data_IF_280400651185
#
_entry.id   IF_280400651185
#
_cell.length_a   1.000
_cell.length_b   1.000
_cell.length_c   1.000
_cell.angle_alpha   90.00
_cell.angle_beta   90.00
_cell.angle_gamma   90.00
#
_symmetry.space_group_name_H-M   'P 1'
#
loop_
_entity.id
_entity.type
_entity.pdbx_description
1 polymer ?
#
# COMPACT_ATOMS: atom_id res chain seq x y z
N UNK A 1 -10.61 -4.47 -13.40
CA UNK A 1 -11.48 -5.77 -12.84
C UNK A 1 -11.00 -7.29 -14.18
N UNK A 2 -11.27 -7.20 -15.27
CA UNK A 2 -11.37 -8.10 -16.48
C UNK A 2 -9.65 -8.57 -16.49
N UNK A 3 -8.82 -8.33 -16.69
CA UNK A 3 -7.38 -7.99 -16.46
C UNK A 3 -6.90 -9.20 -15.91
N UNK A 4 -7.28 -8.92 -14.14
CA UNK A 4 -7.31 -9.83 -12.44
C UNK A 4 -7.71 -11.08 -13.18
N UNK A 5 -9.17 -11.13 -13.65
CA UNK A 5 -10.22 -12.55 -13.68
C UNK A 5 -9.16 -13.17 -15.23
N UNK A 6 -8.77 -12.63 -15.96
CA UNK A 6 -7.99 -13.38 -16.90
C UNK A 6 -6.61 -14.09 -16.43
N UNK A 7 -6.22 -13.65 -15.31
CA UNK A 7 -4.95 -14.44 -14.58
C UNK A 7 -5.45 -15.53 -13.35
N UNK A 8 -6.55 -15.70 -13.36
CA UNK A 8 -7.40 -16.59 -12.12
C UNK A 8 -7.53 -15.60 -11.40
N UNK A 9 -7.30 -14.80 -10.88
CA UNK A 9 -7.94 -14.00 -9.78
C UNK A 9 -9.32 -14.36 -9.43
N UNK A 10 -9.62 -14.79 -8.39
CA UNK A 10 -11.15 -14.26 -7.64
C UNK A 10 -11.63 -12.98 -7.25
N UNK A 11 -12.33 -12.20 -8.00
CA UNK A 11 -12.62 -11.04 -7.44
C UNK A 11 -14.00 -10.47 -6.60
N UNK A 12 -13.61 -10.52 -5.21
CA UNK A 12 -14.66 -10.02 -4.54
C UNK A 12 -15.43 -8.61 -4.58
N UNK A 13 -16.57 -8.36 -5.23
CA UNK A 13 -16.95 -7.20 -5.27
C UNK A 13 -17.91 -6.87 -3.55
N UNK A 14 -17.31 -5.57 -3.18
CA UNK A 14 -17.83 -5.17 -2.19
C UNK A 14 -19.28 -4.26 -2.79
N UNK A 15 -20.63 -4.10 -1.98
CA UNK A 15 -21.11 -2.82 -1.95
C UNK A 15 -20.49 -2.16 -1.47
N UNK A 16 -21.14 -0.61 -2.16
CA UNK A 16 -21.00 0.79 -2.04
C UNK A 16 -20.85 1.21 -0.73
N UNK A 17 -19.97 1.86 -0.06
CA UNK A 17 -19.93 2.87 1.01
C UNK A 17 -20.55 4.48 0.94
N UNK A 18 -21.57 4.47 0.69
CA UNK A 18 -22.26 5.86 0.66
C UNK A 18 -22.19 6.82 1.47
N UNK A 19 -21.46 6.56 2.89
CA UNK A 19 -20.77 7.26 3.69
C UNK A 19 -19.64 7.19 3.79
N UNK A 20 -19.08 6.89 2.90
CA UNK A 20 -17.40 6.96 2.91
C UNK A 20 -16.90 7.33 1.26
N UNK A 21 -16.76 8.44 1.65
CA UNK A 21 -16.42 8.53 -0.54
C UNK A 21 -15.14 8.10 -0.58
N UNK A 22 -14.35 7.81 0.07
CA UNK A 22 -12.61 7.22 -0.27
C UNK A 22 -13.07 5.77 -0.57
N UNK A 23 -14.09 5.11 0.34
CA UNK A 23 -13.95 3.99 0.54
C UNK A 23 -13.79 2.56 -0.69
N UNK A 24 -13.49 3.33 -2.22
CA UNK A 24 -13.15 2.86 -3.44
C UNK A 24 -12.05 2.41 -3.33
N UNK A 25 -10.69 2.94 -2.21
CA UNK A 25 -9.69 2.50 -2.13
C UNK A 25 -9.39 1.41 -1.00
N UNK A 26 -9.83 0.73 -1.32
CA UNK A 26 -10.02 -0.54 -0.40
C UNK A 26 -8.49 -1.03 0.25
N UNK A 27 -7.48 -0.97 -0.91
CA UNK A 27 -5.98 -0.98 -0.23
C UNK A 27 -5.81 -0.13 1.38
N UNK A 28 -6.15 1.22 1.48
CA UNK A 28 -5.96 1.58 2.43
C UNK A 28 -6.23 0.88 4.18
N UNK A 29 -7.44 0.76 3.90
CA UNK A 29 -7.55 -0.24 5.20
C UNK A 29 -7.31 -1.78 5.88
N UNK A 30 -6.14 -2.12 4.95
CA UNK A 30 -5.86 -3.71 5.77
C UNK A 30 -3.99 -3.58 4.64
N UNK A 31 -3.41 -4.82 5.62
CA UNK A 31 -2.25 -5.06 5.16
C UNK A 31 -2.40 -6.62 4.75
N UNK A 32 -2.70 -7.02 3.59
CA UNK A 32 -2.18 -8.47 3.46
C UNK A 32 -1.34 -9.35 3.08
N UNK A 33 -0.61 -10.31 3.84
CA UNK A 33 -0.03 -11.05 3.90
C UNK A 33 0.08 -12.57 3.38
N UNK A 34 0.99 -13.64 3.39
CA UNK A 34 0.42 -14.64 3.03
C UNK A 34 -0.17 -15.41 4.59
N UNK A 35 0.63 -14.95 5.73
CA UNK A 35 0.25 -15.31 6.96
C UNK A 35 -1.04 -14.76 7.51
N UNK A 36 -1.74 -13.72 6.87
CA UNK A 36 -3.21 -12.92 7.51
C UNK A 36 -3.22 -11.67 7.27
N UNK A 37 -3.78 -11.33 7.66
CA UNK A 37 -4.37 -9.97 7.24
C UNK A 37 -4.02 -8.89 8.64
N UNK A 38 -3.87 -7.29 8.62
CA UNK A 38 -3.71 -6.35 9.40
C UNK A 38 -4.48 -5.34 9.05
N UNK A 39 -5.88 -4.98 9.80
CA UNK A 39 -6.26 -4.21 9.62
C UNK A 39 -6.36 -2.78 10.01
N UNK A 40 -5.80 -1.59 9.52
CA UNK A 40 -5.11 -0.52 9.38
C UNK A 40 -5.58 0.44 10.49
N UNK A 41 -5.33 1.60 10.53
CA UNK A 41 -6.06 2.17 11.34
C UNK A 41 -5.59 3.56 10.80
N UNK A 42 -6.78 4.13 9.29
CA UNK A 42 -6.80 5.39 8.70
C UNK A 42 -6.41 6.57 10.04
N UNK A 43 -5.30 7.65 9.33
CA UNK A 43 -5.29 8.89 9.32
C UNK A 43 -6.24 9.93 9.42
N UNK A 44 -7.56 9.61 8.24
CA UNK A 44 -8.27 10.66 8.00
C UNK A 44 -9.70 10.26 9.09
N UNK A 45 -10.04 11.15 9.66
CA UNK A 45 -11.23 11.01 10.19
C UNK A 45 -12.58 10.81 8.99
N UNK A 46 -13.05 11.19 8.23
CA UNK A 46 -13.77 10.78 6.67
C UNK A 46 -13.49 9.33 6.66
N UNK A 47 -12.45 8.17 7.17
CA UNK A 47 -12.36 7.20 6.46
C UNK A 47 -12.27 6.02 7.64
N UNK A 48 -12.57 6.54 9.28
CA UNK A 48 -12.14 5.72 9.92
C UNK A 48 -13.64 4.56 10.24
N UNK A 49 -14.00 4.69 9.87
CA UNK A 49 -15.24 3.65 9.95
C UNK A 49 -15.33 2.62 8.86
N UNK A 50 -14.29 2.79 7.31
CA UNK A 50 -14.06 2.00 6.28
C UNK A 50 -13.81 0.26 6.86
N UNK A 51 -12.79 0.34 7.75
CA UNK A 51 -11.89 -0.54 7.98
C UNK A 51 -13.08 -1.63 8.84
N UNK A 52 -13.92 -1.19 9.62
CA UNK A 52 -14.97 -1.81 10.27
C UNK A 52 -15.64 -2.59 9.19
N UNK A 53 -16.43 -2.23 7.79
CA UNK A 53 -16.73 -2.70 6.91
C UNK A 53 -15.73 -3.53 6.04
N UNK A 54 -14.64 -3.53 5.98
CA UNK A 54 -13.51 -4.11 5.72
C UNK A 54 -13.22 -5.68 6.25
N UNK A 55 -13.39 -5.29 7.56
CA UNK A 55 -12.57 -6.59 8.73
C UNK A 55 -14.15 -7.91 8.37
N UNK A 56 -15.27 -8.19 8.50
CA UNK A 56 -15.46 -9.23 8.14
C UNK A 56 -15.30 -10.04 6.85
N UNK A 57 -15.07 -8.96 6.11
CA UNK A 57 -14.33 -9.60 4.69
C UNK A 57 -13.39 -10.36 4.91
N UNK A 58 -12.08 -9.75 5.38
CA UNK A 58 -10.64 -10.02 5.57
C UNK A 58 -11.11 -11.78 6.53
N UNK A 59 -11.97 -11.66 7.78
CA UNK A 59 -12.01 -13.30 8.41
C UNK A 59 -12.65 -14.09 7.86
N UNK A 60 -13.20 -13.54 6.59
CA UNK A 60 -13.62 -15.08 5.95
C UNK A 60 -12.82 -15.46 4.65
N UNK A 61 -11.52 -14.83 4.75
CA UNK A 61 -10.50 -14.90 3.83
C UNK A 61 -9.01 -15.63 4.49
N UNK A 62 -8.85 -15.10 5.77
CA UNK A 62 -7.67 -15.24 6.40
C UNK A 62 -7.55 -16.04 7.91
N UNK A 63 -6.99 -16.73 8.29
CA UNK A 63 -7.51 -17.64 9.70
C UNK A 63 -6.92 -16.39 10.91
N UNK A 64 -5.53 -15.92 10.48
CA UNK A 64 -5.59 -14.99 11.79
C UNK A 64 -5.60 -13.49 10.58
N UNK A 65 -6.24 -12.25 11.65
CA UNK A 65 -6.74 -11.03 11.34
C UNK A 65 -6.16 -10.36 12.54
N UNK A 66 -5.32 -9.45 12.12
CA UNK A 66 -4.77 -8.94 13.82
C UNK A 66 -4.99 -7.34 12.85
N UNK A 67 -5.02 -6.16 14.29
CA UNK A 67 -5.68 -4.95 14.37
C UNK A 67 -4.44 -4.01 14.66
N UNK A 68 -4.28 -2.49 14.33
CA UNK A 68 -3.60 -1.52 14.50
C UNK A 68 -4.72 -0.93 16.11
N UNK A 69 -4.23 -0.98 16.86
CA UNK A 69 -5.72 -0.76 17.96
C UNK A 69 -5.16 0.49 19.17
N UNK A 70 -3.39 0.94 18.77
CA UNK A 70 -2.94 2.00 19.40
C UNK A 70 -3.37 3.24 18.82
N UNK A 71 -2.89 4.45 19.36
CA UNK A 71 -3.23 5.66 18.87
C UNK A 71 -2.67 6.08 17.73
N UNK A 72 -1.49 5.20 17.36
CA UNK A 72 -1.15 5.74 15.92
C UNK A 72 -1.81 5.50 14.65
N UNK A 73 -1.44 5.84 13.84
CA UNK A 73 -2.12 5.93 12.21
C UNK A 73 -1.37 5.35 11.67
N UNK A 74 -2.21 4.74 10.43
CA UNK A 74 -1.60 4.05 9.25
C UNK A 74 -2.28 3.48 7.94
N UNK A 75 -1.99 3.51 7.04
CA UNK A 75 -2.61 3.41 5.88
C UNK A 75 -1.67 2.90 4.85
N UNK A 76 -2.69 1.53 4.13
CA UNK A 76 -2.41 1.01 3.31
C UNK A 76 -0.92 1.60 1.90
N UNK A 77 -1.89 2.28 1.69
CA UNK A 77 -1.47 3.66 0.58
C UNK A 77 -0.28 3.72 1.01
N UNK A 78 0.49 3.72 2.21
CA UNK A 78 1.63 3.98 2.39
C UNK A 78 2.57 2.89 2.62
N UNK A 79 2.10 1.73 2.90
CA UNK A 79 2.66 0.55 2.84
C UNK A 79 3.20 -0.03 1.47
N UNK A 80 4.36 -0.68 1.20
CA UNK A 80 5.13 -1.33 -0.26
C UNK A 80 6.24 -2.28 0.54
N UNK A 81 4.88 -3.93 -0.15
CA UNK A 81 5.84 -5.18 0.41
C UNK A 81 6.72 -5.38 -0.56
N UNK A 82 7.84 -5.66 -0.49
CA UNK A 82 8.64 -6.01 -1.55
C UNK A 82 9.33 -7.82 -1.33
N UNK A 83 10.47 -8.44 -1.71
CA UNK A 83 10.62 -9.59 -1.24
C UNK A 83 11.38 -9.72 -0.20
N UNK A 84 11.59 -8.57 0.54
CA UNK A 84 12.76 -8.67 1.21
C UNK A 84 12.34 -8.03 2.40
N UNK A 85 11.75 -6.79 2.63
CA UNK A 85 11.30 -6.22 3.38
C UNK A 85 9.95 -5.25 3.63
N UNK A 86 9.35 -4.87 4.46
CA UNK A 86 8.18 -3.55 4.34
C UNK A 86 8.67 -2.50 4.43
N UNK A 87 8.17 -1.44 3.46
CA UNK A 87 8.69 -0.52 3.12
C UNK A 87 7.39 0.74 3.77
N UNK A 88 7.43 1.94 4.49
CA UNK A 88 6.84 2.74 5.14
C UNK A 88 7.11 3.59 4.48
N UNK A 89 6.28 4.50 4.10
CA UNK A 89 6.52 5.87 4.19
C UNK A 89 5.65 6.96 5.28
N UNK A 90 6.62 7.68 6.22
CA UNK A 90 5.80 8.70 6.86
C UNK A 90 4.78 9.88 6.39
N UNK A 91 3.76 9.45 6.50
CA UNK A 91 2.43 11.01 5.67
C UNK A 91 2.08 11.55 6.56
N UNK A 92 1.02 12.57 6.48
CA UNK A 92 -0.43 13.17 6.99
C UNK A 92 -1.25 11.92 6.94
N UNK A 93 -1.04 10.51 6.81
CA UNK A 93 -1.78 9.69 7.27
C UNK A 93 -1.28 8.16 7.98
N UNK A 94 -0.11 8.57 7.84
CA UNK A 94 0.78 7.09 8.77
C UNK A 94 1.83 8.39 9.43
N UNK A 95 1.80 7.67 10.69
CA UNK A 95 2.53 8.23 11.89
C UNK A 95 3.40 6.96 12.12
N UNK A 96 4.89 7.80 13.02
CA UNK A 96 5.65 6.72 13.54
C UNK A 96 4.94 5.87 14.65
N UNK A 97 4.12 5.94 16.08
CA UNK A 97 3.12 5.36 16.15
C UNK A 97 2.86 3.76 15.40
N UNK A 98 1.47 4.22 14.75
CA UNK A 98 1.24 3.16 13.56
C UNK A 98 2.20 2.13 13.22
N UNK A 99 3.33 3.17 12.83
CA UNK A 99 4.50 2.29 12.28
C UNK A 99 4.89 1.34 13.33
N UNK A 100 5.60 1.84 14.40
CA UNK A 100 6.06 1.29 15.50
C UNK A 100 5.26 -0.28 15.59
N UNK A 101 3.76 -0.32 15.97
CA UNK A 101 3.20 -1.11 16.20
C UNK A 101 2.53 -2.39 14.93
N UNK A 102 2.66 -1.86 13.55
CA UNK A 102 2.67 -2.49 12.55
C UNK A 102 4.51 -3.40 12.72
N UNK A 103 5.35 -2.92 12.67
CA UNK A 103 6.50 -3.25 13.05
C UNK A 103 6.64 -4.50 13.88
N UNK A 104 6.32 -4.42 14.91
CA UNK A 104 5.58 -5.29 16.22
C UNK A 104 5.19 -6.43 15.85
N UNK A 105 3.88 -6.18 14.49
CA UNK A 105 2.60 -7.34 14.52
C UNK A 105 3.35 -8.18 13.40
N UNK A 106 4.35 -7.38 12.27
CA UNK A 106 4.44 -8.48 11.31
C UNK A 106 6.01 -8.54 11.49
N UNK A 107 6.53 -8.55 12.66
CA UNK A 107 7.72 -9.09 13.44
C UNK A 107 7.91 -10.72 13.39
N UNK A 108 6.34 -11.15 14.30
CA UNK A 108 5.83 -12.24 14.52
C UNK A 108 5.81 -13.43 13.33
N UNK A 109 5.48 -12.60 12.07
CA UNK A 109 5.40 -13.42 10.66
C UNK A 109 7.14 -13.34 9.71
N UNK A 110 8.18 -12.65 10.23
CA UNK A 110 9.63 -12.89 9.59
C UNK A 110 9.70 -11.61 9.11
N UNK A 111 8.20 -10.90 8.99
CA UNK A 111 9.26 -10.04 8.15
C UNK A 111 9.81 -8.54 8.81
N UNK A 112 10.96 -7.69 7.99
CA UNK A 112 10.99 -6.46 8.78
C UNK A 112 10.65 -5.75 8.08
N UNK A 113 10.64 -4.28 8.73
CA UNK A 113 10.26 -3.23 8.44
C UNK A 113 11.22 -1.81 8.51
N UNK A 114 11.44 -0.90 7.71
CA UNK A 114 11.86 0.19 7.20
C UNK A 114 11.10 1.61 6.98
N UNK A 115 10.93 2.48 7.62
CA UNK A 115 10.12 3.47 7.64
C UNK A 115 10.99 4.54 6.94
N UNK A 116 10.18 5.53 6.35
CA UNK A 116 10.64 6.41 5.05
C UNK A 116 10.07 7.85 5.36
N UNK A 117 10.68 8.86 5.18
CA UNK A 117 10.40 10.24 5.05
C UNK A 117 10.20 10.42 3.87
N UNK A 118 8.80 10.92 3.67
CA UNK A 118 8.55 10.86 2.01
C UNK A 118 8.68 12.67 1.93
N UNK A 119 8.87 13.04 0.70
CA UNK A 119 8.56 14.43 0.09
C UNK A 119 7.39 15.04 0.89
N UNK A 120 7.67 16.31 1.43
CA UNK A 120 6.04 17.39 1.09
C UNK A 120 5.58 16.87 -0.46
N UNK A 121 3.81 17.06 0.73
CA UNK A 121 2.94 17.32 -1.07
C UNK A 121 2.82 15.99 -1.40
N UNK A 122 3.26 15.05 -1.04
CA UNK A 122 3.43 13.24 -1.23
C UNK A 122 1.94 12.68 -0.50
N UNK A 123 0.70 12.63 -0.80
CA UNK A 123 -0.43 12.15 -0.32
C UNK A 123 -0.25 10.94 0.42
N UNK A 124 0.81 9.41 -0.35
CA UNK A 124 0.44 8.50 0.11
C UNK A 124 2.46 7.67 -0.32
N UNK A 125 3.23 7.37 0.40
CA UNK A 125 4.22 6.51 -0.50
C UNK A 125 4.28 5.99 -1.55
N UNK A 126 3.03 5.10 -2.16
CA UNK A 126 2.66 4.12 -3.24
C UNK A 126 2.01 5.60 -4.30
N UNK A 127 1.89 6.65 -4.15
CA UNK A 127 1.80 7.99 -4.86
C UNK A 127 2.82 7.70 -5.76
N UNK A 128 3.93 7.87 -5.15
CA UNK A 128 4.62 8.07 -5.77
C UNK A 128 6.40 6.59 -6.33
N UNK A 129 5.55 5.62 -6.03
CA UNK A 129 6.38 3.96 -6.26
C UNK A 129 5.58 3.09 -6.19
N UNK A 130 5.95 1.82 -7.19
CA UNK A 130 5.26 1.19 -7.05
C UNK A 130 6.55 -0.19 -7.30
N UNK A 131 6.17 -1.06 -6.64
CA UNK A 131 7.25 -2.43 -7.38
C UNK A 131 6.67 -3.03 -8.48
N UNK A 132 8.42 -3.19 -9.58
CA UNK A 132 7.50 -3.96 -10.88
C UNK A 132 8.19 -5.33 -10.51
N UNK A 133 8.73 -6.08 -9.72
CA UNK A 133 9.44 -6.77 -9.34
C UNK A 133 10.02 -6.78 -8.37
N UNK A 134 11.02 -8.26 -8.17
CA UNK A 134 11.21 -8.53 -6.64
C UNK A 134 12.39 -7.76 -6.29
N UNK A 135 13.16 -6.90 -7.51
CA UNK A 135 14.22 -6.03 -7.41
C UNK A 135 14.33 -4.61 -8.14
N UNK A 136 13.04 -4.46 -8.64
CA UNK A 136 12.86 -3.29 -9.09
C UNK A 136 12.05 -2.49 -8.88
N UNK A 137 11.53 -1.27 -8.59
CA UNK A 137 10.66 -0.45 -8.15
C UNK A 137 10.76 0.87 -9.18
N UNK A 138 9.34 1.29 -9.67
CA UNK A 138 8.94 2.16 -10.17
C UNK A 138 8.77 3.29 -9.32
N UNK A 139 9.80 4.59 -9.77
CA UNK A 139 9.32 5.92 -8.73
C UNK A 139 9.52 6.98 -9.68
N UNK A 140 8.38 8.00 -8.58
CA UNK A 140 9.38 9.60 -9.19
C UNK A 140 10.61 9.84 -9.16
N UNK A 141 11.36 10.88 -9.50
CA UNK A 141 12.85 11.35 -9.60
C UNK A 141 12.66 12.25 -7.56
N UNK A 142 11.39 12.85 -7.61
CA UNK A 142 11.37 13.04 -6.23
C UNK A 142 11.61 11.99 -4.94
N UNK A 143 10.99 11.06 -5.41
CA UNK A 143 10.86 10.69 -3.78
C UNK A 143 12.18 9.27 -3.99
N UNK A 144 12.85 8.96 -5.13
CA UNK A 144 13.89 8.70 -5.11
C UNK A 144 15.22 9.04 -5.12
N UNK A 145 15.18 10.61 -5.06
CA UNK A 145 16.04 11.13 -4.23
C UNK A 145 16.28 11.20 -3.10
N UNK A 146 15.67 10.94 -2.35
CA UNK A 146 15.66 10.84 -0.60
C UNK A 146 17.03 9.26 -0.50
N UNK A 147 17.03 8.49 -1.73
CA UNK A 147 17.79 7.52 -1.41
C UNK A 147 17.20 5.92 -0.55
N UNK A 148 15.92 6.24 -0.88
CA UNK A 148 15.44 4.85 -0.09
C UNK A 148 14.90 3.83 -0.68
N UNK A 149 15.76 4.11 -1.73
CA UNK A 149 15.70 2.76 -3.19
C UNK A 149 16.90 2.25 -3.40
N UNK A 150 17.53 2.82 -2.18
CA UNK A 150 19.56 2.31 -2.64
C UNK A 150 19.93 0.87 -2.99
N UNK A 151 19.13 -0.17 -2.54
CA UNK A 151 19.01 -1.49 -2.33
C UNK A 151 18.48 -2.05 -3.66
N UNK A 152 17.50 -1.23 -4.24
CA UNK A 152 16.79 -1.75 -5.47
C UNK A 152 17.38 -1.16 -6.72
N UNK A 153 17.25 -1.75 -7.89
CA UNK A 153 17.05 -1.11 -8.94
C UNK A 153 16.11 -0.04 -9.53
N UNK A 154 15.85 0.98 -9.45
CA UNK A 154 14.93 2.30 -9.85
C UNK A 154 14.49 2.40 -11.08
N UNK A 155 13.77 2.49 -12.37
CA UNK A 155 13.05 3.09 -12.94
C UNK A 155 12.54 3.57 -12.47
N UNK A 156 12.90 5.24 -13.48
CA UNK A 156 12.14 6.68 -13.21
C UNK A 156 10.65 6.73 -14.14
N UNK A 157 9.89 7.18 -13.48
CA UNK A 157 8.58 7.68 -14.72
C UNK A 157 9.04 8.89 -15.31
N UNK A 158 8.42 9.17 -16.24
CA UNK A 158 8.86 10.24 -17.18
C UNK A 158 8.55 11.78 -16.77
N UNK A 159 9.35 12.82 -17.09
CA UNK A 159 8.89 14.01 -16.51
C UNK A 159 7.50 13.91 -17.04
N UNK A 160 6.42 14.93 -16.34
CA UNK A 160 5.14 14.77 -16.51
C UNK A 160 4.23 13.33 -16.27
N UNK A 161 4.99 12.57 -16.54
CA UNK A 161 4.02 10.86 -16.26
C UNK A 161 4.32 10.54 -14.45
N UNK A 162 4.23 11.64 -13.98
CA UNK A 162 5.12 11.25 -12.13
C UNK A 162 3.54 10.53 -11.75
N UNK A 163 2.53 10.35 -12.32
CA UNK A 163 1.46 9.93 -11.34
C UNK A 163 1.10 8.50 -12.29
N UNK A 164 1.96 8.09 -12.80
CA UNK A 164 2.41 7.07 -13.88
C UNK A 164 3.37 5.91 -12.29
N UNK A 165 3.54 6.37 -11.46
CA UNK A 165 4.34 5.33 -10.52
C UNK A 165 3.29 4.61 -9.55
N UNK A 166 2.07 4.79 -9.49
CA UNK A 166 1.36 4.32 -9.16
C UNK A 166 0.41 3.43 -9.77
N UNK A 167 1.34 2.21 -9.79
CA UNK A 167 0.84 0.80 -10.45
C UNK A 167 1.04 -0.24 -9.53
N UNK A 168 0.29 -1.11 -9.75
CA UNK A 168 -0.05 -2.58 -9.22
C UNK A 168 0.33 -3.83 -9.43
N UNK A 169 1.81 -4.15 -9.40
CA UNK A 169 2.10 -5.40 -9.25
C UNK A 169 0.89 -6.68 -8.94
N UNK A 170 0.47 -7.45 -9.64
CA UNK A 170 0.00 -8.80 -9.52
C UNK A 170 0.72 -10.23 -9.92
N UNK A 171 1.27 -11.10 -9.59
CA UNK A 171 1.98 -11.79 -9.92
C UNK A 171 3.44 -11.21 -10.89
N UNK A 172 3.43 -11.75 -12.23
CA UNK A 172 3.92 -11.36 -13.47
C UNK A 172 3.60 -10.30 -14.27
N UNK A 173 2.50 -9.12 -13.59
CA UNK A 173 1.44 -8.49 -14.00
C UNK A 173 2.08 -7.23 -13.55
N UNK A 174 2.06 -5.77 -13.96
CA UNK A 174 1.97 -4.94 -13.65
C UNK A 174 0.90 -3.84 -14.36
N UNK A 175 -0.02 -3.54 -13.58
CA UNK A 175 -0.99 -2.82 -14.33
C UNK A 175 -1.07 -1.22 -13.54
N UNK A 176 -1.09 -0.50 -14.73
CA UNK A 176 -0.93 1.21 -14.95
C UNK A 176 -1.88 1.47 -15.18
N UNK A 177 -2.52 2.80 -14.91
CA UNK A 177 -3.43 3.67 -15.57
C UNK A 177 -2.98 4.17 -17.15
N UNK A 178 -3.91 4.20 -17.90
CA UNK A 178 -3.95 4.07 -19.06
C UNK A 178 -3.16 5.85 -19.29
N UNK A 179 -2.30 6.43 -20.13
CA UNK A 179 -1.99 8.09 -20.42
C UNK A 179 -0.71 8.16 -20.02
N UNK A 180 0.30 7.24 -19.69
CA UNK A 180 1.68 7.53 -19.35
C UNK A 180 2.78 7.04 -20.30
N UNK A 181 2.57 7.34 -22.16
CA UNK A 181 3.16 6.50 -22.79
C UNK A 181 4.91 6.68 -23.31
N UNK A 182 5.42 7.18 -21.95
CA UNK A 182 6.92 7.15 -21.81
C UNK A 182 7.42 6.37 -20.79
N UNK A 183 6.65 6.67 -19.97
CA UNK A 183 6.92 6.08 -18.48
C UNK A 183 7.02 3.84 -18.63
#
# INVERSE_FOLDING_TARGET
>A
SAVLRETGAEIIELPPLEAYPDSVFVEDTALCLPQGAILMRSGAPTRAGEVAQMAPVLRGLYDEVLEISGPGCIEGGDILTTGREVLVGLSERTNRAGVSELAQLIERWGYRLRWIEIPQGVLHFKTDCSLLDNETILSTPRLAASGCFSDYRVIYTAEGEEAGANAIRFNTLVLMAAGFPKT
#
